data_IF_853192236640
#
_entry.id   IF_853192236640
#
_cell.length_a   1.000
_cell.length_b   1.000
_cell.length_c   1.000
_cell.angle_alpha   90.00
_cell.angle_beta   90.00
_cell.angle_gamma   90.00
#
_symmetry.space_group_name_H-M   'P 1'
#
loop_
_entity.id
_entity.type
_entity.pdbx_description
1 polymer ?
#
# COMPACT_ATOMS: atom_id res chain seq x y z
N UNK A 1 -44.72 30.86 12.45
CA UNK A 1 -44.52 30.21 11.55
C UNK A 1 -42.84 30.66 10.88
N UNK A 2 -42.18 29.61 11.28
CA UNK A 2 -42.71 27.71 10.97
C UNK A 2 -41.14 27.68 10.07
N UNK A 3 -39.73 26.96 10.47
CA UNK A 3 -39.66 25.90 10.48
C UNK A 3 -38.53 25.51 8.85
N UNK A 4 -37.59 24.99 9.50
CA UNK A 4 -36.97 23.65 8.30
C UNK A 4 -35.32 24.25 7.54
N UNK A 5 -34.79 24.52 8.35
CA UNK A 5 -33.47 23.68 8.06
C UNK A 5 -33.75 22.14 7.38
N UNK A 6 -33.39 21.75 5.84
CA UNK A 6 -33.26 20.50 5.77
C UNK A 6 -32.77 20.76 3.99
N UNK A 7 -31.66 20.16 4.27
CA UNK A 7 -31.25 19.15 3.11
C UNK A 7 -29.96 18.67 3.51
N UNK A 8 -29.85 17.41 4.31
CA UNK A 8 -29.36 16.19 4.01
C UNK A 8 -28.65 15.75 2.87
N UNK A 9 -28.01 14.83 2.97
CA UNK A 9 -27.37 13.83 3.84
C UNK A 9 -26.47 13.14 3.31
N UNK A 10 -25.65 12.54 3.83
CA UNK A 10 -24.25 11.48 3.59
C UNK A 10 -24.62 10.69 4.37
N UNK A 11 -25.37 9.47 4.14
CA UNK A 11 -25.46 8.56 5.13
C UNK A 11 -24.37 7.85 5.97
N UNK A 12 -24.13 8.19 6.66
CA UNK A 12 -22.95 7.60 7.75
C UNK A 12 -22.93 5.71 6.94
N UNK A 13 -21.78 5.23 5.82
CA UNK A 13 -21.52 3.90 5.62
C UNK A 13 -21.12 3.39 6.82
N UNK A 14 -21.70 3.01 7.77
CA UNK A 14 -21.67 2.04 9.06
C UNK A 14 -20.19 0.87 7.98
N UNK A 15 -19.00 1.31 7.65
CA UNK A 15 -17.38 0.68 7.91
C UNK A 15 -17.40 -0.03 8.93
N UNK A 16 -17.35 -1.52 8.98
CA UNK A 16 -16.97 -2.35 9.97
C UNK A 16 -15.86 -2.49 10.38
N UNK A 17 -15.28 -1.91 11.31
CA UNK A 17 -14.15 -3.15 12.60
C UNK A 17 -13.26 -1.84 12.45
N UNK A 18 -12.52 -0.98 13.23
CA UNK A 18 -11.82 -0.68 13.54
C UNK A 18 -10.50 -0.90 12.78
N UNK A 19 -10.20 0.18 12.10
CA UNK A 19 -8.88 0.00 11.10
C UNK A 19 -8.17 1.88 12.51
N UNK A 20 -7.35 0.78 13.01
CA UNK A 20 -6.80 2.19 13.93
C UNK A 20 -5.68 2.92 13.15
N UNK A 21 -7.06 4.46 13.18
CA UNK A 21 -6.41 5.20 12.90
C UNK A 21 -5.09 5.96 13.79
N UNK A 22 -3.75 5.30 14.09
CA UNK A 22 -2.91 6.12 14.71
C UNK A 22 -2.27 7.28 13.24
N UNK A 23 -2.80 8.47 13.45
CA UNK A 23 -2.39 9.53 12.75
C UNK A 23 -1.20 9.60 13.07
N UNK A 24 -0.29 8.64 12.18
CA UNK A 24 1.05 8.58 12.68
C UNK A 24 1.66 10.14 11.68
N UNK A 25 2.12 11.45 12.66
CA UNK A 25 2.80 12.08 12.59
C UNK A 25 4.21 11.41 12.52
N UNK A 26 4.34 10.58 11.90
CA UNK A 26 5.61 9.04 12.31
C UNK A 26 7.09 9.58 11.50
N UNK A 27 7.60 9.83 11.97
CA UNK A 27 9.31 10.25 11.86
C UNK A 27 9.69 8.97 10.57
N UNK A 28 10.25 8.76 9.30
CA UNK A 28 10.25 7.96 8.46
C UNK A 28 11.04 6.91 9.10
N UNK A 29 11.35 7.00 10.15
CA UNK A 29 11.78 5.76 11.14
C UNK A 29 10.90 4.66 11.68
N UNK A 30 9.64 4.81 11.80
CA UNK A 30 8.80 4.37 12.38
C UNK A 30 7.79 3.36 11.04
N UNK A 31 8.59 3.56 9.81
CA UNK A 31 7.66 2.37 8.95
C UNK A 31 8.00 1.11 9.50
N UNK A 32 7.08 0.20 9.72
CA UNK A 32 7.16 -0.94 9.64
C UNK A 32 7.05 -1.88 8.79
N UNK A 33 8.34 -2.65 9.19
CA UNK A 33 8.82 -3.76 7.60
C UNK A 33 7.19 -4.38 7.00
N UNK A 34 7.39 -4.67 5.66
CA UNK A 34 6.08 -5.06 5.18
C UNK A 34 5.65 -6.16 5.61
N UNK A 35 6.24 -7.56 6.22
CA UNK A 35 5.26 -9.09 6.79
C UNK A 35 4.77 -7.94 7.69
N UNK A 36 5.40 -6.69 8.61
CA UNK A 36 4.81 -6.76 10.28
C UNK A 36 3.01 -5.87 9.37
N UNK A 37 2.90 -4.93 8.16
CA UNK A 37 1.83 -4.32 7.92
C UNK A 37 1.42 -5.11 7.70
N UNK A 38 1.64 -6.61 6.85
CA UNK A 38 0.78 -7.47 5.48
C UNK A 38 0.03 -8.04 7.62
N UNK A 39 0.69 -8.54 8.86
CA UNK A 39 0.65 -9.01 9.79
C UNK A 39 -0.66 -7.99 10.42
N UNK A 40 -0.39 -6.74 10.74
CA UNK A 40 -1.49 -5.71 11.17
C UNK A 40 -2.92 -5.86 10.16
N UNK A 41 -2.95 -6.29 9.39
CA UNK A 41 -4.06 -6.59 8.41
C UNK A 41 -4.13 -5.16 6.84
N UNK A 42 -2.61 -4.58 7.19
CA UNK A 42 -2.41 -3.61 5.67
C UNK A 42 -2.90 -4.42 4.49
N UNK A 43 -3.46 -4.28 3.76
CA UNK A 43 -3.56 -4.59 2.45
C UNK A 43 -2.49 -4.83 1.42
N UNK A 44 -1.86 -5.66 1.06
CA UNK A 44 -1.10 -6.37 0.64
C UNK A 44 -0.27 -4.56 -0.56
N UNK A 45 -1.58 -3.86 -1.06
CA UNK A 45 -1.36 -2.76 -2.38
C UNK A 45 -0.95 -1.36 -1.46
N UNK A 46 -1.37 -1.47 -0.53
CA UNK A 46 -1.26 -0.65 0.58
C UNK A 46 0.12 -0.74 1.44
N UNK A 47 0.64 -1.65 1.95
CA UNK A 47 2.02 -1.89 2.75
C UNK A 47 2.79 -0.33 1.65
N UNK A 48 3.26 0.33 2.89
CA UNK A 48 4.51 1.31 2.50
C UNK A 48 5.68 1.14 2.88
N UNK A 49 6.49 1.00 1.87
CA UNK A 49 8.21 1.07 1.99
C UNK A 49 8.64 2.74 2.75
N UNK A 50 10.14 2.56 2.40
CA UNK A 50 10.76 3.51 3.19
C UNK A 50 10.69 4.28 1.81
N UNK A 51 10.72 5.71 1.20
CA UNK A 51 10.68 6.37 0.31
C UNK A 51 12.00 5.57 -0.73
N UNK A 52 13.19 5.52 -0.60
CA UNK A 52 14.32 4.86 -1.05
C UNK A 52 14.39 3.62 -1.21
N UNK A 53 13.10 2.67 -1.12
CA UNK A 53 12.94 1.42 -1.35
C UNK A 53 11.28 1.17 -1.96
N UNK A 54 11.41 0.10 -3.46
CA UNK A 54 10.04 -0.18 -3.69
C UNK A 54 9.75 -1.26 -3.31
N UNK A 55 8.55 -1.67 -3.28
CA UNK A 55 7.66 -2.75 -2.64
C UNK A 55 7.28 -3.89 -3.93
N UNK A 56 7.60 -5.22 -3.55
CA UNK A 56 7.59 -6.46 -4.32
C UNK A 56 7.20 -7.10 -3.60
N UNK A 57 6.52 -8.18 -4.14
CA UNK A 57 5.86 -9.61 -3.83
C UNK A 57 6.73 -10.68 -4.00
N UNK A 58 6.77 -11.20 -3.78
CA UNK A 58 8.00 -12.31 -3.75
C UNK A 58 7.05 -13.79 -4.01
N UNK A 59 7.73 -14.89 -4.64
CA UNK A 59 7.19 -15.78 -5.18
C UNK A 59 6.48 -16.62 -3.98
N UNK A 60 6.67 -16.37 -3.24
CA UNK A 60 5.25 -16.88 -1.76
C UNK A 60 4.77 -16.36 -1.03
N UNK A 61 4.01 -15.52 -2.15
CA UNK A 61 3.44 -13.92 -1.40
C UNK A 61 3.51 -13.37 -0.58
N UNK A 62 4.97 -13.29 -0.47
CA UNK A 62 5.41 -12.16 0.73
C UNK A 62 5.40 -10.76 0.61
N UNK A 63 5.34 -9.81 0.63
CA UNK A 63 5.71 -8.73 0.59
C UNK A 63 6.84 -8.09 1.28
N UNK A 64 7.80 -7.51 0.35
CA UNK A 64 9.19 -6.81 0.73
C UNK A 64 9.71 -5.70 -0.10
N UNK A 65 10.10 -5.05 1.11
CA UNK A 65 11.01 -3.39 0.45
C UNK A 65 12.36 -3.61 -0.18
N UNK A 66 12.45 -3.16 -0.96
CA UNK A 66 13.80 -3.44 -2.01
C UNK A 66 14.44 -2.06 -2.54
N UNK A 67 15.97 -2.19 -2.66
CA UNK A 67 16.30 -1.20 -3.39
C UNK A 67 15.49 -1.00 -5.27
N UNK A 68 15.32 0.13 -5.85
CA UNK A 68 14.81 0.05 -7.15
C UNK A 68 15.14 -0.62 -8.15
N UNK A 69 16.53 -0.66 -8.08
CA UNK A 69 17.67 -0.72 -8.83
C UNK A 69 17.77 -2.79 -8.64
N UNK A 70 17.74 -3.22 -7.94
CA UNK A 70 17.75 -4.69 -7.49
C UNK A 70 16.54 -5.41 -7.99
N UNK A 71 15.17 -4.64 -8.31
CA UNK A 71 13.71 -5.67 -8.73
C UNK A 71 13.98 -6.15 -9.74
N UNK A 72 14.67 -5.67 -11.03
CA UNK A 72 14.77 -6.55 -12.19
C UNK A 72 15.55 -7.75 -12.22
N UNK A 73 16.86 -7.93 -11.43
CA UNK A 73 17.48 -8.87 -10.65
C UNK A 73 16.78 -9.40 -9.96
N UNK A 74 15.84 -9.21 -9.31
CA UNK A 74 15.30 -10.44 -8.06
C UNK A 74 13.74 -10.98 -9.15
N UNK A 75 13.33 -10.21 -9.97
CA UNK A 75 12.35 -11.20 -11.28
C UNK A 75 13.02 -12.20 -11.66
N UNK A 76 14.48 -11.61 -12.22
CA UNK A 76 15.24 -12.65 -13.36
C UNK A 76 15.71 -13.89 -12.39
N UNK A 77 15.89 -13.50 -11.16
CA UNK A 77 16.50 -14.89 -10.56
C UNK A 77 14.84 -15.49 -9.64
N UNK A 78 13.71 -15.17 -9.97
CA UNK A 78 12.14 -15.73 -9.82
C UNK A 78 12.25 -15.31 -8.17
N UNK A 79 12.65 -14.59 -7.44
CA UNK A 79 12.60 -14.39 -6.04
C UNK A 79 11.84 -13.49 -6.57
N UNK A 80 10.89 -12.83 -6.87
CA UNK A 80 9.79 -10.95 -7.32
C UNK A 80 9.45 -12.03 -8.17
N UNK A 81 7.89 -11.53 -8.10
CA UNK A 81 7.17 -11.41 -9.15
C UNK A 81 6.98 -10.24 -10.12
N UNK A 82 7.08 -9.76 -11.34
CA UNK A 82 7.00 -8.84 -11.76
C UNK A 82 5.35 -8.05 -11.36
N UNK A 83 5.47 -7.22 -11.06
CA UNK A 83 4.42 -6.20 -10.55
C UNK A 83 3.75 -5.32 -11.96
N UNK A 84 2.40 -5.86 -12.16
CA UNK A 84 1.38 -5.83 -13.63
C UNK A 84 1.45 -4.18 -13.40
N UNK A 85 1.87 -3.16 -12.34
CA UNK A 85 1.66 -1.94 -12.53
C UNK A 85 2.40 -0.94 -13.59
N UNK A 86 3.59 -1.49 -14.19
CA UNK A 86 4.42 -0.93 -15.13
C UNK A 86 3.82 -1.58 -16.29
N UNK A 87 3.21 -1.60 -17.19
CA UNK A 87 2.99 -1.82 -18.81
C UNK A 87 4.96 -1.80 -19.18
N UNK A 88 5.74 -2.96 -19.34
CA UNK A 88 6.42 -2.96 -20.33
C UNK A 88 6.44 -3.09 -21.61
N UNK A 89 6.02 -1.55 -21.98
CA UNK A 89 5.77 -0.82 -22.75
C UNK A 89 5.45 1.08 -23.18
N UNK A 90 6.34 1.14 -22.70
CA UNK A 90 6.53 2.65 -22.46
C UNK A 90 8.05 2.43 -23.63
N UNK A 91 8.03 1.71 -24.92
CA UNK A 91 8.65 1.83 -25.88
C UNK A 91 8.88 3.59 -26.38
N UNK A 92 10.36 3.84 -26.29
CA UNK A 92 10.21 5.04 -27.27
C UNK A 92 9.74 5.17 -28.14
N UNK A 93 9.51 6.49 -28.67
CA UNK A 93 9.11 7.14 -29.87
C UNK A 93 9.42 8.76 -29.60
#
# INVERSE_FOLDING_TARGET
PDIVNKQQGCVEISTPKAFGITEHNGSENDILSPVKQLKQGVSIMDIRCKPSLSLIIKYDNTPACVFPESVSELIARGWAKENPTKPSSYVDS
#
